data_IF_828766401473
#
_entry.id   IF_828766401473
#
_cell.length_a   1.000
_cell.length_b   1.000
_cell.length_c   1.000
_cell.angle_alpha   90.00
_cell.angle_beta   90.00
_cell.angle_gamma   90.00
#
_symmetry.space_group_name_H-M   'P 1'
#
loop_
_entity.id
_entity.type
_entity.pdbx_description
1 polymer ?
#
# COMPACT_ATOMS: atom_id res chain seq x y z
N UNK A 1 -22.81 -14.03 3.56
CA UNK A 1 -21.88 -13.47 4.32
C UNK A 1 -20.48 -13.13 3.60
N UNK A 2 -20.34 -13.74 2.97
CA UNK A 2 -18.81 -13.64 2.07
C UNK A 2 -18.63 -12.22 1.43
N UNK A 3 -19.84 -11.80 0.47
CA UNK A 3 -20.26 -11.05 -0.46
C UNK A 3 -19.66 -9.48 0.03
N UNK A 4 -20.43 -9.58 1.39
CA UNK A 4 -20.39 -7.59 1.55
C UNK A 4 -18.72 -7.44 2.36
N UNK A 5 -17.82 -8.60 2.25
CA UNK A 5 -16.84 -8.23 2.96
C UNK A 5 -15.88 -7.39 1.22
N UNK A 6 -16.10 -7.84 0.45
CA UNK A 6 -15.33 -7.46 -0.82
C UNK A 6 -15.45 -6.45 -1.23
N UNK A 7 -16.75 -5.86 -0.75
CA UNK A 7 -17.00 -3.91 -1.10
C UNK A 7 -16.64 -3.12 -0.20
N UNK A 8 -16.06 -3.52 1.46
CA UNK A 8 -16.08 -2.56 1.93
C UNK A 8 -14.48 -2.35 1.90
N UNK A 9 -13.68 -3.68 1.78
CA UNK A 9 -12.47 -3.16 1.88
C UNK A 9 -11.83 -2.06 0.44
N UNK A 10 -12.75 -2.64 -0.68
CA UNK A 10 -11.73 -1.96 -1.52
C UNK A 10 -12.17 -0.39 -1.82
N UNK A 11 -13.43 0.46 -0.68
CA UNK A 11 -14.02 1.83 -0.91
C UNK A 11 -12.98 2.30 -0.15
N UNK A 12 -12.52 1.74 0.94
CA UNK A 12 -11.51 2.93 1.99
C UNK A 12 -9.88 2.95 1.75
N UNK A 13 -9.52 1.89 0.34
CA UNK A 13 -8.09 2.13 -0.08
C UNK A 13 -8.05 3.08 -1.10
N UNK A 14 -9.22 4.00 -1.72
CA UNK A 14 -9.04 4.64 -2.89
C UNK A 14 -9.12 6.40 -2.75
N UNK A 15 -8.08 6.75 -1.75
CA UNK A 15 -8.29 7.80 -1.26
C UNK A 15 -6.81 8.85 -2.03
N UNK A 16 -6.85 8.90 -2.83
CA UNK A 16 -5.57 9.97 -3.66
C UNK A 16 -5.40 10.06 -5.36
N UNK A 17 -5.06 10.78 -5.89
CA UNK A 17 -4.42 10.66 -7.43
C UNK A 17 -3.64 9.80 -8.10
N UNK A 18 -3.07 8.88 -7.11
CA UNK A 18 -2.75 7.72 -7.81
C UNK A 18 -3.33 6.03 -7.97
N UNK A 19 -4.33 6.93 -7.53
CA UNK A 19 -6.06 5.57 -8.10
C UNK A 19 -5.30 6.01 -9.71
N UNK A 20 -5.56 6.82 -10.52
CA UNK A 20 -6.10 6.93 -11.62
C UNK A 20 -5.00 6.28 -12.37
N UNK A 21 -3.85 5.64 -12.06
CA UNK A 21 -2.94 4.77 -12.99
C UNK A 21 -2.65 3.52 -12.49
N UNK A 22 -3.19 2.67 -13.35
CA UNK A 22 -3.83 1.00 -13.55
C UNK A 22 -2.28 0.07 -12.70
N UNK A 23 -1.14 0.78 -12.88
CA UNK A 23 -0.28 0.09 -12.20
C UNK A 23 -0.14 -0.24 -10.56
N UNK A 24 -0.62 1.08 -10.45
CA UNK A 24 -0.71 0.94 -8.56
C UNK A 24 -2.12 0.44 -8.45
N UNK A 25 -3.26 0.75 -9.14
CA UNK A 25 -4.62 -0.15 -8.80
C UNK A 25 -4.12 -1.05 -8.36
N UNK A 26 -3.48 -1.97 -9.73
CA UNK A 26 -3.33 -3.96 -10.08
C UNK A 26 -2.48 -3.92 -8.47
N UNK A 27 -1.54 -3.57 -7.72
CA UNK A 27 -0.51 -3.32 -6.29
C UNK A 27 -1.84 -3.44 -5.45
N UNK A 28 -2.78 -2.63 -5.31
CA UNK A 28 -3.79 -2.69 -4.30
C UNK A 28 -4.99 -3.82 -4.44
N UNK A 29 -5.38 -3.97 -5.81
CA UNK A 29 -5.95 -5.23 -6.45
C UNK A 29 -5.48 -6.68 -5.77
N UNK A 30 -4.26 -7.13 -5.82
CA UNK A 30 -3.72 -7.79 -5.58
C UNK A 30 -3.38 -8.18 -4.07
N UNK A 31 -2.94 -6.80 -3.52
CA UNK A 31 -3.10 -6.82 -1.47
C UNK A 31 -4.19 -7.55 -1.39
N UNK A 32 -5.28 -6.60 -2.00
CA UNK A 32 -7.10 -7.21 -1.10
C UNK A 32 -7.36 -8.39 -1.90
N UNK A 33 -6.76 -9.13 -2.26
CA UNK A 33 -7.05 -10.23 -2.74
C UNK A 33 -6.39 -11.38 -1.99
N UNK A 34 -5.13 -11.10 -1.31
CA UNK A 34 -4.50 -11.60 -0.36
C UNK A 34 -4.77 -11.77 1.41
N UNK A 35 -5.18 -10.40 0.96
CA UNK A 35 -5.75 -10.11 2.99
C UNK A 35 -7.05 -10.82 3.07
N UNK A 36 -8.03 -10.81 1.77
CA UNK A 36 -9.12 -11.58 2.00
C UNK A 36 -8.84 -12.54 2.36
N UNK A 37 -8.06 -14.00 1.56
CA UNK A 37 -8.02 -15.08 1.74
C UNK A 37 -7.05 -14.99 3.07
N UNK A 38 -6.30 -14.74 3.55
CA UNK A 38 -5.73 -14.67 5.29
C UNK A 38 -6.87 -14.57 6.17
N UNK A 39 -7.68 -13.60 5.70
CA UNK A 39 -8.62 -13.29 7.19
C UNK A 39 -9.16 -14.43 7.02
N UNK A 40 -9.89 -15.13 6.30
CA UNK A 40 -10.83 -16.66 5.65
C UNK A 40 -9.99 -17.29 6.32
N UNK A 41 -9.22 -17.69 6.33
CA UNK A 41 -8.03 -18.68 6.66
C UNK A 41 -8.06 -18.43 8.78
N UNK A 42 -8.08 -17.19 8.80
CA UNK A 42 -7.94 -16.98 10.36
C UNK A 42 -9.68 -16.99 10.91
N UNK A 43 -10.53 -17.03 10.76
CA UNK A 43 -11.74 -17.12 11.19
C UNK A 43 -11.63 -18.13 11.67
N UNK A 44 -12.23 -17.74 13.29
CA UNK A 44 -12.40 -18.91 14.45
C UNK A 44 -11.55 -18.95 15.54
N UNK A 45 -10.08 -18.55 14.70
CA UNK A 45 -8.94 -18.37 15.51
C UNK A 45 -8.92 -17.60 16.91
N UNK A 46 -8.35 -18.16 17.81
CA UNK A 46 -8.25 -17.33 18.67
C UNK A 46 -7.14 -16.49 19.32
N UNK A 47 -7.43 -15.09 18.50
CA UNK A 47 -6.78 -13.98 18.46
C UNK A 47 -7.17 -12.65 18.60
N UNK A 48 -6.12 -11.88 19.52
CA UNK A 48 -6.45 -10.66 19.91
C UNK A 48 -6.35 -9.74 19.00
N UNK A 49 -6.71 -8.20 18.91
CA UNK A 49 -6.56 -7.02 18.05
C UNK A 49 -4.96 -7.01 17.76
N UNK A 50 -4.12 -7.09 18.54
CA UNK A 50 -2.74 -7.32 18.72
C UNK A 50 -2.03 -8.45 17.37
N UNK A 51 -2.57 -9.12 17.95
CA UNK A 51 -2.02 -10.48 17.14
C UNK A 51 -2.36 -9.85 15.73
N UNK A 52 -3.16 -9.93 15.23
CA UNK A 52 -3.74 -9.94 13.92
C UNK A 52 -2.81 -8.38 13.24
N UNK A 53 -2.24 -7.60 13.82
CA UNK A 53 -2.21 -6.26 13.70
C UNK A 53 -0.67 -6.64 13.52
N UNK A 54 0.16 -7.39 14.76
CA UNK A 54 1.54 -7.92 14.31
C UNK A 54 1.51 -8.94 13.08
N UNK A 55 1.08 -9.62 13.02
CA UNK A 55 0.98 -10.43 11.98
C UNK A 55 0.50 -10.21 10.87
N UNK A 56 -0.30 -9.21 10.07
CA UNK A 56 -0.97 -8.55 9.02
C UNK A 56 1.00 -7.66 9.12
N UNK A 57 1.31 -7.00 9.88
CA UNK A 57 2.71 -6.35 9.28
C UNK A 57 3.59 -6.77 9.04
N UNK A 58 4.02 -8.05 9.49
CA UNK A 58 4.25 -8.89 9.47
C UNK A 58 4.48 -9.87 7.82
N UNK A 59 3.29 -9.97 7.59
CA UNK A 59 3.17 -10.55 6.10
C UNK A 59 3.55 -9.52 5.14
N UNK A 60 2.84 -8.17 5.40
CA UNK A 60 3.15 -6.83 4.51
C UNK A 60 4.28 -6.63 4.64
N UNK A 61 5.33 -6.67 5.04
CA UNK A 61 7.05 -6.25 4.89
C UNK A 61 7.30 -7.15 4.19
N UNK A 62 6.93 -8.80 3.47
CA UNK A 62 7.69 -9.31 2.64
C UNK A 62 7.19 -8.51 0.81
N UNK A 63 7.08 -7.47 1.35
CA UNK A 63 6.26 -6.81 0.13
C UNK A 63 7.03 -5.51 -0.12
N UNK A 64 7.86 -5.07 0.72
CA UNK A 64 8.10 -3.59 1.19
C UNK A 64 9.70 -4.06 0.95
N UNK A 65 10.67 -3.19 0.10
CA UNK A 65 11.39 -2.88 -0.50
C UNK A 65 12.13 -0.94 0.40
N UNK A 66 12.67 -1.00 1.14
CA UNK A 66 13.29 0.68 1.98
C UNK A 66 14.38 1.23 1.23
N UNK A 67 15.14 0.38 0.35
CA UNK A 67 16.56 0.86 -0.01
C UNK A 67 16.02 1.69 -1.52
N UNK A 68 17.24 3.00 -1.61
CA UNK A 68 16.18 3.77 -2.16
C UNK A 68 16.17 3.43 -3.87
N UNK A 69 17.26 2.75 -3.99
CA UNK A 69 17.35 2.31 -5.48
C UNK A 69 17.63 0.78 -5.37
N UNK A 70 16.70 0.03 -5.17
CA UNK A 70 16.80 -1.51 -5.23
C UNK A 70 16.73 -1.89 -6.61
N UNK A 71 17.32 -3.12 -7.29
CA UNK A 71 17.38 -3.48 -8.26
C UNK A 71 16.38 -3.50 -8.78
N UNK A 72 15.97 -3.66 -10.49
CA UNK A 72 14.80 -3.91 -10.72
C UNK A 72 13.68 -5.04 -10.62
N UNK A 73 14.63 -6.57 -9.98
CA UNK A 73 14.03 -7.92 -9.88
C UNK A 73 13.67 -7.43 -8.08
N UNK A 74 14.25 -6.98 -7.30
CA UNK A 74 13.76 -6.42 -6.54
C UNK A 74 12.22 -5.75 -6.13
N UNK A 75 12.41 -4.22 -7.34
CA UNK A 75 11.63 -3.67 -7.49
C UNK A 75 10.05 -4.62 -7.94
N UNK A 76 10.43 -5.24 -8.76
CA UNK A 76 8.93 -6.39 -9.35
C UNK A 76 8.33 -7.49 -8.18
N UNK A 77 9.45 -7.93 -7.48
CA UNK A 77 9.19 -8.46 -6.22
C UNK A 77 8.24 -7.92 -5.16
N UNK A 78 9.12 -6.58 -4.73
CA UNK A 78 8.60 -5.93 -3.51
C UNK A 78 8.22 -4.38 -4.18
N UNK A 79 6.88 -3.92 -4.59
CA UNK A 79 6.60 -2.85 -5.13
C UNK A 79 6.15 -1.61 -4.17
N UNK A 80 6.31 -2.15 -2.56
CA UNK A 80 6.10 -1.27 -1.66
C UNK A 80 7.29 -0.44 -1.66
N UNK A 81 7.62 0.36 -1.08
CA UNK A 81 8.63 1.50 -0.16
C UNK A 81 8.12 1.62 0.95
N UNK A 82 6.91 1.41 1.50
CA UNK A 82 6.54 0.75 2.93
C UNK A 82 5.36 1.08 2.92
N UNK A 83 4.28 0.24 3.92
CA UNK A 83 3.35 -0.14 4.32
C UNK A 83 3.30 -0.27 6.04
N UNK A 84 1.98 0.02 6.25
CA UNK A 84 1.84 -0.04 7.59
C UNK A 84 0.17 -0.73 7.69
N UNK A 85 -0.39 -1.10 8.20
CA UNK A 85 -1.47 -2.04 8.69
C UNK A 85 -1.83 -1.31 10.47
N UNK A 86 -2.81 -0.67 10.45
CA UNK A 86 -3.33 -0.63 11.84
C UNK A 86 -4.45 -1.31 12.46
N UNK A 87 -4.88 -1.77 12.97
CA UNK A 87 -6.11 -2.95 13.79
C UNK A 87 -6.96 -2.16 14.93
N UNK A 88 -8.37 -1.82 14.87
CA UNK A 88 -9.00 -1.09 15.57
C UNK A 88 -10.21 -2.17 16.07
N UNK A 89 -10.33 -2.19 17.36
CA UNK A 89 -11.60 -2.89 17.54
C UNK A 89 -12.73 -1.91 17.41
N UNK A 90 -14.18 -2.88 16.79
CA UNK A 90 -15.07 -2.36 16.60
C UNK A 90 -15.85 -2.22 18.14
N UNK A 91 -16.97 -0.90 18.45
CA UNK A 91 -17.36 -0.98 19.10
C UNK A 91 -18.71 -1.53 19.18
N UNK A 92 -19.17 -2.12 20.41
CA UNK A 92 -19.91 -2.60 20.66
C UNK A 92 -20.34 -3.91 19.49
N UNK A 93 -19.08 -4.67 18.97
CA UNK A 93 -19.20 -5.99 18.62
C UNK A 93 -18.09 -6.38 18.91
N UNK A 94 -17.81 -7.53 19.80
CA UNK A 94 -16.93 -8.15 20.15
C UNK A 94 -16.25 -9.03 19.20
N UNK A 95 -14.66 -9.23 18.89
CA UNK A 95 -14.46 -10.02 17.85
C UNK A 95 -14.62 -9.35 16.74
N UNK A 96 -14.88 -8.35 16.27
CA UNK A 96 -15.09 -7.45 15.33
C UNK A 96 -13.79 -6.63 14.90
N UNK A 97 -12.96 -6.40 14.02
CA UNK A 97 -11.66 -5.18 14.05
C UNK A 97 -12.05 -4.52 12.78
N UNK A 98 -11.63 -3.42 12.74
CA UNK A 98 -11.24 -2.41 11.57
C UNK A 98 -9.90 -2.14 11.44
N UNK A 99 -9.40 -2.92 10.46
CA UNK A 99 -8.04 -3.23 9.79
C UNK A 99 -7.91 -1.49 8.69
N UNK A 100 -7.29 -0.33 9.16
CA UNK A 100 -6.46 0.19 8.01
C UNK A 100 -5.35 -0.03 7.28
N UNK A 101 -5.27 -0.33 5.86
CA UNK A 101 -3.53 -0.84 5.44
C UNK A 101 -3.35 0.21 4.65
N UNK A 102 -2.37 1.50 4.82
CA UNK A 102 -1.42 2.28 4.16
C UNK A 102 -0.89 1.59 3.88
N UNK A 103 -0.20 2.27 2.29
CA UNK A 103 1.00 1.42 1.69
C UNK A 103 1.49 2.79 0.36
N UNK A 104 2.64 2.98 0.39
CA UNK A 104 3.92 3.77 -0.23
C UNK A 104 4.30 2.40 -1.24
N UNK A 105 3.84 2.93 -2.85
CA UNK A 105 4.96 2.53 -4.03
C UNK A 105 5.60 2.86 -4.32
N UNK A 106 6.42 1.98 -5.00
CA UNK A 106 7.45 2.93 -5.50
C UNK A 106 7.63 3.54 -6.67
N UNK A 107 7.61 4.81 -6.63
CA UNK A 107 7.18 6.02 -8.16
C UNK A 107 8.11 5.77 -8.94
N UNK A 108 7.26 4.97 -10.62
CA UNK A 108 8.34 5.08 -11.55
C UNK A 108 8.08 6.54 -12.02
N UNK A 109 9.51 7.00 -12.66
CA UNK A 109 10.06 8.25 -13.57
C UNK A 109 8.74 8.55 -14.48
N UNK A 110 7.80 9.49 -14.11
CA UNK A 110 6.95 9.51 -15.57
C UNK A 110 7.07 10.99 -16.45
N UNK A 111 8.14 11.22 -15.86
CA UNK A 111 8.72 13.00 -16.70
C UNK A 111 9.29 13.98 -15.89
N UNK A 112 9.75 15.19 -16.67
CA UNK A 112 10.20 15.97 -16.04
C UNK A 112 10.46 17.25 -16.94
N UNK A 113 9.69 18.72 -17.08
CA UNK A 113 10.31 19.51 -17.71
C UNK A 113 11.81 19.69 -17.64
N UNK A 114 12.22 20.01 -18.60
CA UNK A 114 13.42 20.25 -18.59
C UNK A 114 13.34 21.94 -19.10
N UNK A 115 13.55 23.43 -18.31
CA UNK A 115 14.00 24.51 -18.36
C UNK A 115 15.19 24.98 -19.19
N UNK A 116 15.10 25.44 -20.39
CA UNK A 116 17.05 25.55 -21.19
C UNK A 116 17.27 27.17 -20.95
N UNK A 117 18.02 27.71 -20.29
CA UNK A 117 18.66 29.48 -20.43
C UNK A 117 20.06 29.46 -20.69
N UNK A 118 20.05 30.05 -21.63
CA UNK A 118 21.30 31.12 -22.09
C UNK A 118 21.38 32.27 -21.29
N UNK A 119 22.58 32.39 -20.53
CA UNK A 119 23.13 33.65 -19.60
C UNK A 119 24.39 33.67 -20.49
N UNK A 120 23.72 35.06 -21.21
CA UNK A 120 24.78 35.81 -21.81
C UNK A 120 25.46 37.12 -20.72
N UNK A 121 26.69 36.76 -20.25
CA UNK A 121 26.97 38.38 -19.70
C UNK A 121 27.51 38.75 -20.81
N UNK A 122 26.74 40.21 -20.89
CA UNK A 122 27.80 41.80 -21.72
C UNK A 122 28.38 42.08 -20.83
N UNK A 123 29.74 42.13 -20.37
CA UNK A 123 30.63 42.91 -19.72
C UNK A 123 30.45 44.12 -20.24
N UNK A 124 29.53 45.16 -20.08
CA UNK A 124 29.11 46.66 -20.11
C UNK A 124 30.73 47.01 -19.72
N UNK A 125 31.38 47.22 -21.38
CA UNK A 125 32.67 48.23 -21.08
C UNK A 125 32.77 49.75 -20.37
#
# INVERSE_FOLDING_TARGET
MCIYLNLMILIKIIRGFISTQLPYMMIINRLAHYVKVLQREQIGAWKERQDLERELNTWIKQYVADQENPPADVRSRRPLRAARIEVADVEGNPGWYQVSLSVRPHFKYMGANFELSLVGRLDQA
#
